data_IF_088040183417
#
_entry.id   IF_088040183417
#
_cell.length_a   1.000
_cell.length_b   1.000
_cell.length_c   1.000
_cell.angle_alpha   90.00
_cell.angle_beta   90.00
_cell.angle_gamma   90.00
#
_symmetry.space_group_name_H-M   'P 1'
#
loop_
_entity.id
_entity.type
_entity.pdbx_description
1 polymer ?
#
# COMPACT_ATOMS: atom_id res chain seq x y z
N UNK A 1 -42.18 -42.90 22.13
CA UNK A 1 -42.79 -41.88 21.62
C UNK A 1 -42.43 -40.76 22.67
N UNK A 2 -42.41 -40.47 23.54
CA UNK A 2 -42.15 -39.23 24.26
C UNK A 2 -40.52 -38.71 23.97
N UNK A 3 -39.26 -39.93 23.71
CA UNK A 3 -38.45 -38.91 23.61
C UNK A 3 -38.32 -38.80 21.83
N UNK A 4 -38.86 -39.30 20.92
CA UNK A 4 -39.11 -38.61 19.58
C UNK A 4 -39.51 -37.51 19.60
N UNK A 5 -40.71 -37.08 20.35
CA UNK A 5 -40.96 -35.82 20.05
C UNK A 5 -40.25 -34.54 20.60
N UNK A 6 -39.60 -34.73 22.00
CA UNK A 6 -38.29 -34.05 22.69
C UNK A 6 -37.30 -33.79 21.26
N UNK A 7 -36.83 -35.37 20.31
CA UNK A 7 -35.52 -34.69 19.46
C UNK A 7 -36.14 -33.71 18.55
N UNK A 8 -37.14 -33.79 17.97
CA UNK A 8 -37.69 -33.12 17.14
C UNK A 8 -38.36 -31.51 17.84
N UNK A 9 -38.69 -31.03 18.88
CA UNK A 9 -38.68 -29.98 19.45
C UNK A 9 -37.08 -29.32 19.48
N UNK A 10 -36.11 -29.82 19.73
CA UNK A 10 -34.81 -29.37 19.92
C UNK A 10 -34.50 -29.41 18.80
N UNK A 11 -34.55 -30.04 17.31
CA UNK A 11 -34.11 -29.39 16.19
C UNK A 11 -34.53 -28.97 15.58
N UNK A 12 -36.13 -28.43 15.95
CA UNK A 12 -36.41 -27.17 15.30
C UNK A 12 -36.21 -25.93 16.17
N UNK A 13 -35.52 -26.13 17.40
CA UNK A 13 -35.26 -24.76 18.42
C UNK A 13 -34.31 -24.14 17.81
N UNK A 14 -33.04 -25.35 17.69
CA UNK A 14 -31.98 -24.86 17.04
C UNK A 14 -32.07 -24.30 15.60
N UNK A 15 -32.27 -25.09 14.77
CA UNK A 15 -32.52 -24.16 13.48
C UNK A 15 -33.51 -22.79 13.41
N UNK A 16 -34.51 -22.68 14.26
CA UNK A 16 -34.89 -21.10 14.78
C UNK A 16 -33.91 -20.28 15.45
N UNK A 17 -32.98 -21.13 16.33
CA UNK A 17 -31.96 -20.01 17.03
C UNK A 17 -30.37 -19.84 15.43
N UNK A 18 -30.33 -20.93 15.18
CA UNK A 18 -29.18 -20.81 13.68
C UNK A 18 -30.26 -19.78 12.53
N UNK A 19 -31.01 -19.73 12.31
CA UNK A 19 -31.72 -18.65 11.58
C UNK A 19 -32.09 -17.59 12.10
N UNK A 20 -31.96 -16.91 13.11
CA UNK A 20 -32.29 -15.53 14.11
C UNK A 20 -30.27 -15.62 13.93
N UNK A 21 -29.71 -16.47 14.48
CA UNK A 21 -28.17 -15.86 14.63
C UNK A 21 -27.38 -15.40 13.28
N UNK A 22 -28.13 -16.45 12.12
CA UNK A 22 -27.68 -16.11 10.44
C UNK A 22 -28.42 -14.39 10.26
N UNK A 23 -29.62 -14.70 10.67
CA UNK A 23 -30.50 -12.98 10.29
C UNK A 23 -29.90 -11.56 11.40
N UNK A 24 -29.51 -12.10 12.19
CA UNK A 24 -29.53 -10.76 12.97
C UNK A 24 -27.74 -10.77 13.40
N UNK A 25 -26.48 -11.84 12.94
CA UNK A 25 -25.51 -11.60 13.02
C UNK A 25 -24.25 -12.05 11.24
N UNK A 26 -25.48 -12.43 10.79
CA UNK A 26 -24.52 -12.19 9.17
C UNK A 26 -24.08 -11.13 9.15
N UNK A 27 -22.59 -10.88 8.97
CA UNK A 27 -22.25 -9.20 9.25
C UNK A 27 -22.46 -9.46 7.60
N UNK A 28 -23.04 -8.47 7.34
CA UNK A 28 -23.73 -7.48 6.05
C UNK A 28 -22.36 -7.50 5.64
N UNK A 29 -22.20 -7.51 4.23
CA UNK A 29 -20.84 -7.13 3.67
C UNK A 29 -21.07 -6.19 3.48
N UNK A 30 -19.42 -5.37 3.56
CA UNK A 30 -19.61 -4.21 3.60
C UNK A 30 -19.60 -3.20 2.23
N UNK A 31 -20.40 -2.43 2.00
CA UNK A 31 -20.80 -1.05 0.84
C UNK A 31 -19.49 -0.86 0.47
N UNK A 32 -19.16 -1.09 -1.19
CA UNK A 32 -17.75 -0.85 -1.66
C UNK A 32 -18.42 0.62 -1.85
N UNK A 33 -17.43 1.62 -2.31
CA UNK A 33 -17.16 2.68 -2.81
C UNK A 33 -16.85 2.25 -3.98
N UNK A 34 -15.64 1.77 -4.09
CA UNK A 34 -15.23 1.95 -5.81
C UNK A 34 -15.71 1.09 -6.51
N UNK A 35 -17.07 1.13 -6.93
CA UNK A 35 -17.69 0.00 -7.98
C UNK A 35 -17.41 -0.16 -9.56
N UNK A 36 -17.21 1.11 -9.93
CA UNK A 36 -16.70 0.78 -10.88
C UNK A 36 -14.87 1.43 -11.61
N UNK A 37 -14.62 1.72 -11.78
CA UNK A 37 -13.29 2.30 -12.14
C UNK A 37 -12.95 3.49 -13.14
N UNK A 38 -14.02 3.77 -13.83
CA UNK A 38 -14.44 4.41 -14.54
C UNK A 38 -15.09 5.86 -14.04
N UNK A 39 -15.63 5.59 -13.12
CA UNK A 39 -16.28 6.37 -12.21
C UNK A 39 -15.64 7.64 -11.43
N UNK A 40 -15.74 9.05 -11.15
CA UNK A 40 -15.38 9.46 -9.95
C UNK A 40 -15.88 9.71 -8.79
N UNK A 41 -15.42 9.58 -7.74
CA UNK A 41 -16.38 9.52 -6.46
C UNK A 41 -15.91 10.95 -5.74
N UNK A 42 -16.30 11.93 -5.46
CA UNK A 42 -15.93 13.16 -4.61
C UNK A 42 -16.64 12.49 -3.26
N UNK A 43 -15.02 12.71 -2.47
CA UNK A 43 -14.62 12.41 -1.08
C UNK A 43 -14.12 13.15 -0.56
N UNK A 44 -14.64 13.68 0.55
CA UNK A 44 -14.66 14.76 1.53
C UNK A 44 -13.33 14.93 2.37
N UNK A 45 -13.13 15.64 2.51
CA UNK A 45 -11.50 15.97 3.59
C UNK A 45 -12.52 15.88 4.94
N UNK A 46 -11.89 15.02 5.91
CA UNK A 46 -12.62 15.10 7.03
C UNK A 46 -11.39 15.58 8.36
N UNK A 47 -10.30 14.94 8.10
CA UNK A 47 -8.99 15.17 9.22
C UNK A 47 -7.97 15.38 7.93
N UNK A 48 -6.62 16.55 8.48
CA UNK A 48 -5.66 16.77 7.92
C UNK A 48 -4.39 16.61 9.16
N UNK A 49 -3.62 15.93 9.14
CA UNK A 49 -2.88 15.63 9.95
C UNK A 49 -1.13 16.28 9.58
N UNK A 50 -0.53 17.04 10.50
CA UNK A 50 1.31 16.70 9.98
C UNK A 50 1.83 16.25 10.35
N UNK A 51 2.48 15.49 9.54
CA UNK A 51 3.35 13.67 9.97
C UNK A 51 4.58 14.23 10.40
N UNK A 52 5.43 15.12 9.01
CA UNK A 52 6.55 15.50 9.04
C UNK A 52 6.67 17.12 8.42
N UNK A 53 7.74 18.01 8.23
CA UNK A 53 8.43 18.69 7.55
C UNK A 53 7.03 19.06 6.21
N UNK A 54 7.35 17.82 5.59
CA UNK A 54 6.48 17.83 4.47
C UNK A 54 5.55 16.86 3.67
N UNK A 55 5.06 16.27 4.85
CA UNK A 55 4.05 15.02 4.86
C UNK A 55 3.15 15.16 5.71
N UNK A 56 2.05 15.10 5.06
CA UNK A 56 0.61 15.39 5.69
C UNK A 56 0.23 13.86 5.60
N UNK A 57 -0.82 13.20 6.65
CA UNK A 57 -2.14 12.23 6.39
C UNK A 57 -3.70 13.08 6.11
N UNK A 58 -3.97 12.80 5.07
CA UNK A 58 -5.40 13.38 4.55
C UNK A 58 -6.26 11.93 4.92
N UNK A 59 -7.29 12.49 5.59
CA UNK A 59 -8.67 11.51 5.81
C UNK A 59 -9.60 11.91 4.96
N UNK A 60 -10.02 11.29 4.22
CA UNK A 60 -11.54 11.10 3.67
C UNK A 60 -12.07 10.73 3.63
N UNK A 61 -13.65 10.95 4.14
CA UNK A 61 -15.10 10.63 4.59
C UNK A 61 -15.42 9.59 3.05
N UNK A 62 -15.59 7.88 3.81
CA UNK A 62 -16.32 7.77 2.29
C UNK A 62 -18.01 7.60 2.58
N UNK A 63 -19.01 7.07 1.68
CA UNK A 63 -20.14 7.49 1.71
C UNK A 63 -21.06 7.22 2.21
N UNK A 64 -20.80 6.21 3.58
CA UNK A 64 -21.09 6.33 5.04
C UNK A 64 -19.99 5.53 5.89
N UNK A 65 -20.79 5.53 7.34
CA UNK A 65 -19.44 4.85 8.14
C UNK A 65 -19.36 3.48 7.84
N UNK A 66 -20.55 2.53 7.31
CA UNK A 66 -20.43 1.18 6.59
C UNK A 66 -20.15 0.84 5.23
N UNK A 67 -19.53 1.48 5.09
CA UNK A 67 -18.63 1.71 3.38
C UNK A 67 -17.17 1.47 3.76
N UNK A 68 -16.36 1.05 2.98
CA UNK A 68 -14.90 0.18 2.79
C UNK A 68 -14.62 0.75 1.60
N UNK A 69 -13.48 1.20 1.06
CA UNK A 69 -12.89 1.85 -0.18
C UNK A 69 -13.36 0.71 -1.34
N UNK A 70 -12.93 -0.55 -1.17
CA UNK A 70 -12.94 -1.45 -2.16
C UNK A 70 -11.74 -1.52 -2.94
N UNK A 71 -10.04 -1.42 -2.29
CA UNK A 71 -9.09 -1.13 -3.49
C UNK A 71 -8.13 -2.69 -2.63
N UNK A 72 -8.59 -3.53 -4.26
CA UNK A 72 -7.51 -4.71 -4.31
C UNK A 72 -6.16 -4.44 -3.58
N UNK A 73 -5.46 -5.34 -2.89
CA UNK A 73 -4.29 -4.97 -2.33
C UNK A 73 -2.79 -5.10 -3.39
N UNK A 74 -2.25 -4.04 -3.48
CA UNK A 74 -1.38 -4.34 -4.52
C UNK A 74 -1.69 -2.89 -6.00
N UNK A 75 -3.14 -2.35 -6.05
CA UNK A 75 -3.54 -1.39 -6.82
C UNK A 75 -3.39 -0.03 -5.92
N UNK A 76 -3.82 0.64 -6.71
CA UNK A 76 -3.93 2.27 -6.09
C UNK A 76 -5.23 3.19 -7.10
N UNK A 77 -5.26 4.01 -6.34
CA UNK A 77 -6.32 4.99 -6.81
C UNK A 77 -5.72 6.54 -7.84
N UNK A 78 -6.46 6.85 -8.19
CA UNK A 78 -6.28 8.37 -8.79
C UNK A 78 -7.19 9.24 -8.55
N UNK A 79 -5.96 10.52 -7.85
CA UNK A 79 -7.00 11.67 -7.44
C UNK A 79 -6.85 12.72 -8.89
N UNK A 80 -7.46 13.73 -9.15
CA UNK A 80 -7.94 14.25 -10.09
C UNK A 80 -8.47 15.91 -9.57
N UNK A 81 -8.24 16.89 -9.95
CA UNK A 81 -8.11 18.32 -9.10
C UNK A 81 -8.40 19.16 -10.72
N UNK A 82 -8.78 20.33 -10.64
CA UNK A 82 -8.14 21.28 -11.59
C UNK A 82 -6.96 22.76 -10.72
N UNK A 83 -6.13 22.21 -11.24
CA UNK A 83 -4.82 23.33 -10.80
C UNK A 83 -4.78 24.14 -11.89
N UNK A 84 -4.79 25.47 -11.66
CA UNK A 84 -4.39 26.25 -12.27
C UNK A 84 -5.42 26.28 -14.03
N UNK A 85 -6.28 26.03 -13.72
CA UNK A 85 -7.01 25.74 -15.18
C UNK A 85 -7.23 24.29 -15.37
N UNK A 86 -6.12 23.60 -15.51
CA UNK A 86 -5.95 22.65 -16.13
C UNK A 86 -5.62 21.37 -14.92
N UNK A 87 -6.37 19.90 -15.98
CA UNK A 87 -6.80 18.52 -14.96
C UNK A 87 -5.73 18.02 -14.72
N UNK A 88 -5.02 17.73 -13.21
CA UNK A 88 -4.55 17.00 -12.94
C UNK A 88 -4.80 15.91 -12.17
N UNK A 89 -3.58 14.69 -12.55
CA UNK A 89 -4.05 13.55 -12.35
C UNK A 89 -2.98 12.67 -11.40
N UNK A 90 -3.03 12.03 -10.45
CA UNK A 90 -2.21 11.27 -10.14
C UNK A 90 -2.70 10.06 -9.38
N UNK A 91 -1.50 9.19 -9.27
CA UNK A 91 -1.60 8.32 -8.40
C UNK A 91 -1.62 8.40 -7.37
N UNK A 92 -1.91 7.46 -6.25
CA UNK A 92 -1.96 7.62 -4.57
C UNK A 92 -2.38 6.36 -4.21
N UNK A 93 -1.70 5.31 -3.22
CA UNK A 93 -2.05 4.19 -2.50
C UNK A 93 -2.39 4.50 -1.36
N UNK A 94 -3.69 4.31 -0.53
CA UNK A 94 -3.87 4.37 0.59
C UNK A 94 -3.03 3.52 1.43
N UNK A 95 -3.29 4.14 2.73
CA UNK A 95 -2.33 3.46 4.01
C UNK A 95 -3.35 2.78 5.12
N UNK A 96 -4.44 3.04 4.66
CA UNK A 96 -5.86 2.45 5.55
C UNK A 96 -6.38 0.96 4.28
N UNK A 97 -6.93 0.54 5.32
CA UNK A 97 -7.28 -1.18 4.53
C UNK A 97 -8.58 -1.04 4.74
N UNK A 98 -9.42 -2.02 3.75
CA UNK A 98 -10.75 -2.42 3.65
C UNK A 98 -11.11 -2.84 5.07
N UNK A 99 -10.01 -2.92 6.34
CA UNK A 99 -10.87 -3.00 7.67
C UNK A 99 -11.47 -1.98 8.09
N UNK A 100 -10.65 -0.92 7.95
CA UNK A 100 -11.17 0.54 8.13
C UNK A 100 -12.33 1.03 7.33
N UNK A 101 -13.68 0.88 7.94
CA UNK A 101 -14.99 1.68 7.28
C UNK A 101 -15.05 2.94 7.51
N UNK A 102 -15.57 3.54 6.47
CA UNK A 102 -16.51 5.17 6.75
C UNK A 102 -15.04 6.05 6.31
N UNK A 103 -13.62 5.83 5.88
CA UNK A 103 -12.78 6.65 5.44
C UNK A 103 -11.65 5.62 5.26
N UNK A 104 -10.98 6.83 3.97
CA UNK A 104 -9.86 6.13 3.34
C UNK A 104 -8.47 7.39 4.37
N UNK A 105 -7.58 7.01 4.45
CA UNK A 105 -6.21 7.80 4.51
C UNK A 105 -5.03 7.78 3.34
N UNK A 106 -4.38 8.47 3.34
CA UNK A 106 -3.58 9.12 2.59
C UNK A 106 -2.33 10.10 2.84
N UNK A 107 -0.99 8.67 2.77
CA UNK A 107 -0.28 9.82 3.39
C UNK A 107 0.82 10.36 2.10
N UNK A 108 1.17 11.76 1.98
CA UNK A 108 1.92 12.58 0.86
C UNK A 108 2.48 13.35 1.22
N UNK A 109 3.74 13.50 0.44
CA UNK A 109 4.81 14.51 0.80
C UNK A 109 4.61 15.43 -0.19
N UNK A 110 4.27 16.99 0.31
CA UNK A 110 4.33 18.27 0.07
C UNK A 110 5.56 18.19 -0.44
N UNK A 111 5.33 18.44 -1.82
CA UNK A 111 6.32 18.91 -3.01
C UNK A 111 6.65 20.37 -2.72
N UNK A 112 6.78 21.44 -2.18
CA UNK A 112 6.64 23.10 -2.28
C UNK A 112 7.44 23.68 -2.93
N UNK A 113 7.10 24.54 -3.38
CA UNK A 113 7.88 25.50 -4.77
C UNK A 113 8.90 26.61 -3.80
N UNK A 114 10.08 26.37 -4.72
CA UNK A 114 11.26 27.01 -4.75
C UNK A 114 12.41 26.10 -3.96
N UNK A 115 12.01 24.77 -3.38
CA UNK A 115 12.25 24.04 -2.23
C UNK A 115 13.51 22.63 -3.74
N UNK A 116 12.95 22.35 -4.71
CA UNK A 116 14.23 21.52 -5.47
C UNK A 116 14.43 22.44 -6.79
N UNK A 117 15.98 22.69 -7.20
CA UNK A 117 16.31 23.40 -7.98
C UNK A 117 15.85 23.26 -9.68
N UNK A 118 15.69 22.19 -9.79
CA UNK A 118 15.40 21.09 -10.82
C UNK A 118 13.74 20.94 -11.12
N UNK A 119 12.82 21.30 -9.78
CA UNK A 119 11.41 21.82 -9.60
C UNK A 119 11.10 22.67 -9.33
N UNK A 120 11.34 23.90 -9.20
CA UNK A 120 11.03 25.22 -8.84
C UNK A 120 9.53 25.33 -8.07
N UNK A 121 8.59 24.82 -9.25
CA UNK A 121 7.37 24.81 -9.62
C UNK A 121 6.76 23.74 -8.13
N UNK A 122 7.68 22.92 -7.77
CA UNK A 122 6.78 22.05 -7.13
C UNK A 122 6.05 20.77 -7.09
N UNK A 123 5.28 20.42 -6.67
CA UNK A 123 4.31 19.26 -6.98
C UNK A 123 2.59 19.63 -7.01
N UNK A 124 2.34 19.89 -8.38
CA UNK A 124 0.75 20.77 -8.72
C UNK A 124 -0.26 19.58 -7.52
N UNK A 125 -0.27 18.66 -7.49
CA UNK A 125 -0.99 17.85 -6.89
C UNK A 125 -1.11 17.85 -5.21
N UNK A 126 0.14 17.67 -4.77
CA UNK A 126 0.81 17.68 -3.64
C UNK A 126 0.42 18.63 -2.82
N UNK A 127 0.71 20.08 -3.72
CA UNK A 127 0.38 21.12 -3.17
C UNK A 127 -1.06 21.69 -2.91
N UNK A 128 -2.08 21.16 -4.31
CA UNK A 128 -3.15 21.12 -4.41
C UNK A 128 -4.28 20.86 -2.73
N UNK A 129 -3.36 19.52 -2.36
CA UNK A 129 -3.70 18.69 -1.31
C UNK A 129 -3.71 19.00 -0.04
N UNK A 130 -2.38 20.15 0.04
CA UNK A 130 -2.16 21.22 0.96
C UNK A 130 -2.78 21.75 1.03
N UNK A 131 -3.38 22.41 -0.06
CA UNK A 131 -4.38 24.06 0.19
C UNK A 131 -6.09 23.55 0.29
N UNK A 132 -6.08 22.32 0.56
CA UNK A 132 -7.79 21.65 1.33
C UNK A 132 -7.66 22.30 2.25
N UNK A 133 -8.75 22.41 2.89
CA UNK A 133 -9.51 22.63 3.79
C UNK A 133 -10.42 21.38 3.89
N UNK A 134 -11.00 21.24 5.73
CA UNK A 134 -12.17 20.56 6.10
C UNK A 134 -12.85 20.91 5.41
N UNK A 135 -14.05 19.18 5.04
CA UNK A 135 -15.42 19.74 4.23
C UNK A 135 -14.95 19.99 3.02
N UNK A 136 -13.65 20.32 2.19
CA UNK A 136 -13.61 20.51 0.76
C UNK A 136 -13.47 18.69 0.41
N UNK A 137 -13.97 18.69 -1.25
CA UNK A 137 -13.68 17.27 -1.80
C UNK A 137 -13.02 17.33 -2.41
N UNK A 138 -12.55 16.36 -3.28
CA UNK A 138 -11.50 15.69 -4.34
C UNK A 138 -12.34 14.43 -4.94
N UNK A 139 -11.58 14.05 -6.29
CA UNK A 139 -12.58 13.32 -7.23
C UNK A 139 -11.34 12.19 -6.73
N UNK A 140 -11.91 10.50 -6.51
CA UNK A 140 -11.26 9.41 -6.21
C UNK A 140 -11.88 8.88 -7.79
N UNK A 141 -10.77 8.10 -8.11
CA UNK A 141 -11.10 6.91 -9.01
C UNK A 141 -10.10 5.76 -9.30
N UNK A 142 -10.92 4.65 -9.08
CA UNK A 142 -10.22 3.71 -9.06
C UNK A 142 -11.15 2.35 -9.02
N UNK A 143 -10.66 0.81 -8.85
CA UNK A 143 -9.22 0.80 -8.40
C UNK A 143 -8.71 0.54 -9.66
N UNK A 144 -6.87 0.71 -9.66
CA UNK A 144 -6.30 1.15 -10.74
C UNK A 144 -4.79 0.12 -10.68
N UNK A 145 -4.41 -0.19 -10.76
CA UNK A 145 -3.22 -0.99 -11.31
C UNK A 145 -2.56 -2.49 -11.66
N UNK A 146 -1.49 -2.99 -12.04
CA UNK A 146 -1.63 -4.33 -12.70
C UNK A 146 -0.58 -5.24 -11.71
N UNK A 147 -0.86 -5.13 -10.52
CA UNK A 147 -0.34 -6.09 -9.59
C UNK A 147 -2.06 -6.13 -8.20
N UNK A 148 -2.24 -7.54 -7.98
CA UNK A 148 -2.92 -7.72 -7.19
C UNK A 148 -2.60 -9.13 -6.31
N UNK A 149 -2.32 -8.59 -4.91
CA UNK A 149 -1.88 -9.47 -3.77
C UNK A 149 -3.77 -10.34 -3.60
N UNK A 150 -3.36 -11.48 -3.75
CA UNK A 150 -4.29 -12.46 -3.41
C UNK A 150 -4.21 -13.47 -1.97
N UNK A 151 -2.47 -13.24 -1.37
CA UNK A 151 -2.62 -14.00 -0.04
C UNK A 151 -1.54 -14.49 -0.32
N UNK A 152 -0.73 -15.43 1.71
CA UNK A 152 -0.92 -16.32 1.13
C UNK A 152 1.03 -16.90 0.08
N UNK A 153 1.94 -15.40 -0.57
CA UNK A 153 2.53 -15.29 -1.58
C UNK A 153 1.81 -15.20 -2.92
N UNK A 154 0.83 -15.61 -2.93
CA UNK A 154 0.25 -15.48 -4.44
C UNK A 154 -0.32 -13.72 -5.26
N UNK A 155 0.41 -14.11 -6.54
CA UNK A 155 -0.05 -12.17 -7.24
C UNK A 155 -0.36 -12.62 -8.20
N UNK A 156 -1.48 -11.99 -8.92
CA UNK A 156 -1.72 -11.55 -10.53
C UNK A 156 -1.06 -10.61 -10.90
N UNK A 157 -0.12 -10.58 -11.67
CA UNK A 157 0.45 -9.81 -12.42
C UNK A 157 0.13 -9.69 -14.28
N UNK A 158 -0.30 -8.39 -14.41
CA UNK A 158 -0.27 -8.41 -15.67
C UNK A 158 0.40 -7.65 -16.59
N UNK A 159 1.29 -7.98 -17.49
CA UNK A 159 2.45 -6.94 -18.61
C UNK A 159 1.83 -5.56 -18.67
N UNK A 160 0.61 -5.59 -19.01
CA UNK A 160 -0.04 -4.35 -19.40
C UNK A 160 -0.91 -4.67 -19.55
N UNK A 161 -2.15 -3.12 -19.66
CA UNK A 161 -3.59 -2.96 -18.82
C UNK A 161 -4.80 -4.15 -20.13
N UNK A 162 -3.83 -4.59 -21.14
CA UNK A 162 -4.66 -5.27 -22.21
C UNK A 162 -4.41 -6.68 -22.39
N UNK A 163 -3.17 -7.06 -21.39
CA UNK A 163 -3.13 -8.64 -21.18
C UNK A 163 -3.59 -9.20 -20.26
N UNK A 164 -3.53 -10.45 -20.41
CA UNK A 164 -4.68 -11.81 -18.81
C UNK A 164 -3.54 -11.36 -18.02
N UNK A 165 -3.72 -11.14 -16.76
CA UNK A 165 -3.05 -11.69 -15.56
C UNK A 165 -2.49 -13.11 -15.01
N UNK A 166 -0.96 -12.97 -14.81
CA UNK A 166 -0.18 -14.06 -14.89
C UNK A 166 -0.14 -14.08 -13.29
N UNK A 167 -0.29 -15.61 -12.81
CA UNK A 167 -0.25 -16.35 -11.68
C UNK A 167 0.95 -16.07 -11.05
N UNK A 168 1.87 -15.35 -10.43
CA UNK A 168 2.81 -15.54 -9.29
C UNK A 168 2.92 -16.08 -8.62
N UNK A 169 3.66 -17.14 -7.76
CA UNK A 169 4.04 -17.09 -6.34
C UNK A 169 5.15 -16.71 -5.67
N UNK A 170 5.21 -16.54 -4.64
CA UNK A 170 6.84 -15.89 -3.66
C UNK A 170 6.33 -16.47 -2.19
N UNK A 171 7.87 -17.06 -2.06
CA UNK A 171 7.62 -16.88 -0.11
C UNK A 171 8.41 -15.91 0.40
N UNK A 172 9.47 -15.44 -0.59
CA UNK A 172 10.39 -14.30 -0.38
C UNK A 172 9.96 -13.13 -1.00
N UNK A 173 9.42 -12.00 -0.55
CA UNK A 173 9.55 -10.45 -1.21
C UNK A 173 10.45 -9.48 -1.07
N UNK A 174 11.40 -9.19 -2.04
CA UNK A 174 12.33 -8.26 -1.48
C UNK A 174 11.62 -7.11 -2.39
N UNK A 175 11.73 -5.91 -1.85
CA UNK A 175 10.91 -4.56 -1.59
C UNK A 175 12.02 -3.58 -1.78
N UNK A 176 11.77 -2.54 -2.58
CA UNK A 176 13.05 -1.57 -3.14
C UNK A 176 11.89 -0.21 -3.08
N UNK A 177 11.73 0.56 -2.23
CA UNK A 177 11.14 1.52 -1.86
C UNK A 177 11.41 2.71 -2.14
N UNK A 178 12.07 4.05 -2.58
CA UNK A 178 11.92 5.02 -2.61
C UNK A 178 11.34 6.85 -2.40
N UNK A 179 11.20 6.75 -1.33
CA UNK A 179 10.15 8.25 -0.98
C UNK A 179 9.26 7.36 -0.23
N UNK A 180 7.91 8.09 -1.24
CA UNK A 180 6.34 8.17 -1.42
C UNK A 180 6.22 6.75 -1.56
N UNK A 181 7.27 6.08 -2.78
CA UNK A 181 7.42 4.75 -2.88
C UNK A 181 7.38 3.37 -1.84
N UNK A 182 6.67 3.96 -0.50
CA UNK A 182 6.74 3.10 0.57
C UNK A 182 5.25 2.48 0.93
N UNK A 183 4.31 3.62 -0.24
CA UNK A 183 3.20 3.20 -0.02
C UNK A 183 2.29 2.13 -0.34
N UNK A 184 2.78 1.52 -1.52
CA UNK A 184 2.39 0.27 -2.14
C UNK A 184 2.89 -1.07 -1.27
N UNK A 185 4.52 -0.42 -0.90
CA UNK A 185 4.87 -1.52 -0.02
C UNK A 185 4.33 -2.17 1.37
N UNK A 186 3.69 -0.64 2.08
CA UNK A 186 2.97 -0.93 3.33
C UNK A 186 1.71 -1.26 3.31
N UNK A 187 0.90 -1.29 2.24
CA UNK A 187 0.07 -2.09 1.62
C UNK A 187 -0.19 -3.46 1.40
N UNK A 188 1.01 -3.97 1.01
CA UNK A 188 1.45 -5.09 1.16
C UNK A 188 1.64 -6.11 2.32
N UNK A 189 3.01 -5.21 3.04
CA UNK A 189 3.33 -5.67 3.86
C UNK A 189 2.48 -5.84 5.26
N UNK A 190 1.31 -4.72 5.33
CA UNK A 190 0.05 -5.12 6.26
C UNK A 190 -0.27 -6.60 5.74
N UNK A 191 -0.91 -6.52 4.68
CA UNK A 191 -2.06 -7.87 4.16
C UNK A 191 -1.03 -8.75 4.51
N UNK A 192 0.40 -8.81 4.43
CA UNK A 192 0.46 -10.17 4.45
C UNK A 192 0.45 -10.37 6.45
N UNK A 193 1.78 -9.13 7.33
CA UNK A 193 1.32 -9.75 8.59
C UNK A 193 0.08 -9.87 8.94
N UNK A 194 -0.87 -9.39 8.74
CA UNK A 194 -2.01 -9.23 9.46
C UNK A 194 -2.85 -11.16 9.28
N UNK A 195 -2.37 -11.47 8.00
CA UNK A 195 -2.92 -13.02 7.98
C UNK A 195 -1.82 -14.17 8.75
N UNK A 196 -2.20 -14.58 9.73
CA UNK A 196 -1.31 -15.39 10.23
C UNK A 196 -1.00 -16.59 9.83
N UNK A 197 -1.69 -16.99 8.42
CA UNK A 197 -1.35 -18.22 7.72
C UNK A 197 -1.01 -18.08 6.41
N UNK A 198 -0.60 -16.55 6.26
CA UNK A 198 0.51 -15.89 5.91
C UNK A 198 1.90 -16.42 5.66
N UNK A 199 2.72 -17.01 4.93
CA UNK A 199 4.07 -17.45 5.43
C UNK A 199 5.59 -16.50 4.69
N UNK A 200 4.60 -15.75 3.85
CA UNK A 200 5.15 -14.83 2.80
C UNK A 200 6.47 -13.89 3.94
N UNK A 201 7.99 -13.91 3.21
CA UNK A 201 8.82 -13.38 4.42
C UNK A 201 9.23 -12.26 3.69
N UNK A 202 8.64 -10.53 3.68
CA UNK A 202 8.87 -9.56 3.51
C UNK A 202 10.28 -9.06 3.78
N UNK A 203 11.20 -8.31 2.77
CA UNK A 203 12.49 -7.77 2.87
C UNK A 203 12.03 -6.33 2.03
N UNK A 204 12.43 -5.06 3.13
CA UNK A 204 12.25 -3.87 3.00
C UNK A 204 13.72 -2.83 3.01
N UNK A 205 14.22 -2.75 1.38
CA UNK A 205 15.05 -1.95 1.68
C UNK A 205 13.97 -0.69 0.99
N UNK A 206 14.72 0.77 2.05
CA UNK A 206 13.90 1.56 1.75
C UNK A 206 14.80 3.00 1.61
N UNK A 207 15.06 3.29 0.67
CA UNK A 207 15.80 4.60 0.60
C UNK A 207 15.12 6.12 0.53
N UNK A 208 15.74 6.86 1.19
CA UNK A 208 15.17 8.49 1.27
C UNK A 208 16.34 9.11 1.11
N UNK A 209 16.74 10.67 1.40
CA UNK A 209 17.55 11.84 1.02
C UNK A 209 17.94 11.96 2.29
N UNK A 210 17.36 12.13 3.69
CA UNK A 210 18.06 12.17 4.91
C UNK A 210 16.90 11.34 6.14
N UNK A 211 17.59 10.67 7.12
CA UNK A 211 16.90 10.26 8.19
C UNK A 211 15.75 10.91 8.34
N UNK A 212 15.20 12.29 8.37
CA UNK A 212 14.29 13.10 8.32
C UNK A 212 12.91 12.53 7.34
N UNK A 213 13.61 12.32 6.35
CA UNK A 213 12.28 12.12 5.02
C UNK A 213 11.78 10.67 5.63
N UNK A 214 12.15 10.09 6.31
CA UNK A 214 11.75 8.77 5.98
C UNK A 214 10.19 8.36 6.58
N UNK A 215 9.22 8.01 5.67
CA UNK A 215 7.94 8.32 5.75
C UNK A 215 7.52 6.77 6.65
N UNK A 216 7.05 7.41 7.39
CA UNK A 216 6.09 6.10 8.21
C UNK A 216 7.00 4.85 9.27
N UNK A 217 8.39 5.45 9.50
CA UNK A 217 9.55 4.92 10.05
C UNK A 217 9.08 4.05 11.27
N UNK A 218 8.25 4.72 12.11
CA UNK A 218 8.05 4.35 13.42
C UNK A 218 6.94 3.19 13.54
N UNK A 219 5.88 3.06 11.92
CA UNK A 219 4.86 2.14 11.44
C UNK A 219 5.69 0.79 11.42
N UNK A 220 6.79 1.35 10.14
CA UNK A 220 7.86 0.12 9.70
C UNK A 220 8.40 -0.34 10.61
N UNK A 221 8.70 0.25 11.77
CA UNK A 221 9.60 -0.51 13.36
C UNK A 221 8.92 -0.84 14.14
N UNK A 222 7.78 -0.71 14.57
CA UNK A 222 6.79 -1.69 15.49
C UNK A 222 6.52 -3.36 14.28
N UNK A 223 5.87 -2.66 13.09
CA UNK A 223 6.22 -4.23 12.50
C UNK A 223 6.91 -4.83 12.80
N UNK A 224 7.76 -4.60 12.49
CA UNK A 224 9.62 -5.45 12.48
C UNK A 224 9.61 -6.05 13.75
N UNK A 225 9.50 -5.21 14.39
CA UNK A 225 9.21 -5.64 16.18
C UNK A 225 8.37 -7.00 16.56
N UNK A 226 7.27 -6.44 15.82
CA UNK A 226 5.76 -7.38 15.68
C UNK A 226 6.20 -9.14 15.06
N UNK A 227 6.97 -8.33 14.03
CA UNK A 227 7.00 -9.79 12.78
C UNK A 227 8.43 -10.13 12.71
N UNK A 228 9.42 -10.77 13.56
CA UNK A 228 10.52 -10.63 13.39
C UNK A 228 10.95 -11.54 12.26
N UNK A 229 10.36 -12.62 12.39
CA UNK A 229 10.55 -13.55 11.86
C UNK A 229 9.91 -13.37 10.00
N UNK A 230 8.99 -12.41 9.82
CA UNK A 230 8.44 -12.22 8.51
C UNK A 230 8.67 -10.96 7.91
N UNK A 231 9.37 -10.20 8.84
CA UNK A 231 9.46 -8.98 7.97
C UNK A 231 10.83 -8.16 8.48
N UNK A 232 11.73 -8.16 7.25
CA UNK A 232 13.62 -7.30 7.66
C UNK A 232 13.05 -6.10 6.75
N UNK A 233 14.02 -5.36 7.84
CA UNK A 233 13.55 -3.75 7.39
C UNK A 233 15.04 -3.17 7.50
N UNK A 234 15.38 -2.57 5.76
CA UNK A 234 16.26 -1.77 6.09
C UNK A 234 16.43 -0.38 5.21
N UNK A 235 17.34 0.33 5.78
CA UNK A 235 17.33 1.80 5.59
C UNK A 235 18.50 2.28 5.07
N UNK A 236 18.31 3.06 3.75
CA UNK A 236 19.82 3.72 3.32
C UNK A 236 19.32 5.58 3.10
N UNK A 237 20.21 6.12 3.35
CA UNK A 237 19.98 7.43 3.19
C UNK A 237 21.45 8.48 2.52
N UNK A 238 20.50 9.16 1.28
CA UNK A 238 21.99 9.75 0.72
C UNK A 238 22.72 10.84 1.76
N UNK A 239 22.09 11.27 2.33
CA UNK A 239 22.53 12.12 3.48
C UNK A 239 22.71 11.71 4.78
N UNK A 240 23.38 11.42 5.62
CA UNK A 240 23.14 10.40 6.76
C UNK A 240 24.03 11.32 7.44
N UNK A 241 23.07 11.22 9.20
CA UNK A 241 24.11 11.69 10.48
C UNK A 241 25.20 11.05 10.92
N UNK A 242 26.02 11.37 11.61
CA UNK A 242 27.45 10.28 11.95
C UNK A 242 26.79 9.02 12.80
N UNK A 243 25.89 8.90 13.79
CA UNK A 243 25.50 8.16 14.11
C UNK A 243 24.20 6.70 13.51
N UNK A 244 24.52 7.29 12.61
CA UNK A 244 23.73 6.74 11.41
C UNK A 244 24.25 4.89 11.28
N UNK A 245 23.00 3.74 11.89
CA UNK A 245 23.71 2.46 11.68
C UNK A 245 22.88 1.81 10.54
N UNK A 246 22.38 2.47 9.62
CA UNK A 246 22.26 2.00 8.80
C UNK A 246 23.28 2.42 7.02
N UNK A 247 22.62 1.61 5.68
CA UNK A 247 23.31 1.91 4.28
C UNK A 247 23.87 3.53 4.43
N UNK A 248 24.33 4.15 3.68
CA UNK A 248 24.32 5.78 3.24
C UNK A 248 24.91 5.54 1.45
N UNK A 249 24.07 6.26 1.54
CA UNK A 249 24.01 6.62 -0.31
C UNK A 249 23.20 5.86 -1.25
N UNK A 250 22.97 6.35 -2.66
CA UNK A 250 22.29 5.83 -3.43
C UNK A 250 22.11 3.58 -3.45
N UNK A 251 21.03 2.96 -3.66
CA UNK A 251 21.11 1.72 -3.92
C UNK A 251 22.34 1.20 -4.51
N UNK A 252 22.99 0.16 -3.65
CA UNK A 252 24.23 -0.50 -4.72
C UNK A 252 23.75 -2.21 -4.37
N UNK A 253 24.83 -2.74 -4.89
CA UNK A 253 24.62 -4.12 -5.20
C UNK A 253 24.87 -4.85 -3.94
N UNK A 254 25.88 -4.41 -2.83
CA UNK A 254 25.86 -5.22 -1.93
C UNK A 254 24.28 -5.25 -0.77
N UNK A 255 24.18 -4.06 -0.99
CA UNK A 255 22.50 -3.63 -0.39
C UNK A 255 21.84 -4.48 -0.37
N UNK A 256 21.92 -4.50 -1.86
CA UNK A 256 20.79 -5.99 -2.49
C UNK A 256 21.20 -7.00 -2.03
N UNK A 257 22.17 -7.74 -2.43
CA UNK A 257 22.82 -8.67 -1.62
C UNK A 257 22.54 -9.11 -0.25
N UNK A 258 22.82 -7.88 0.73
CA UNK A 258 22.71 -8.39 2.36
C UNK A 258 21.11 -8.50 2.68
N UNK A 259 20.69 -7.56 2.00
CA UNK A 259 19.10 -6.12 2.93
C UNK A 259 18.13 -7.62 1.98
N UNK A 260 18.11 -7.98 0.82
CA UNK A 260 17.08 -8.49 0.14
C UNK A 260 17.16 -10.05 -0.09
N UNK A 261 15.97 -10.89 0.14
CA UNK A 261 16.11 -12.31 -0.50
C UNK A 261 16.83 -12.65 -1.57
N UNK A 262 17.62 -14.00 -1.61
CA UNK A 262 18.53 -14.17 -2.60
C UNK A 262 17.60 -14.33 -4.08
N UNK A 263 18.19 -14.49 -4.80
CA UNK A 263 17.56 -14.73 -6.22
C UNK A 263 16.93 -16.09 -6.41
N UNK A 264 15.92 -16.32 -6.83
CA UNK A 264 15.66 -17.93 -7.08
C UNK A 264 13.79 -18.24 -7.64
N UNK A 265 13.15 -18.87 -7.82
CA UNK A 265 11.80 -19.08 -8.11
C UNK A 265 10.82 -18.64 -7.43
N UNK A 266 11.30 -18.63 -5.89
CA UNK A 266 10.69 -18.29 -4.61
C UNK A 266 10.24 -16.77 -4.15
N UNK A 267 11.46 -16.49 -5.01
CA UNK A 267 11.82 -14.70 -4.78
C UNK A 267 11.09 -13.91 -5.97
N UNK A 268 10.27 -12.68 -5.66
CA UNK A 268 9.66 -11.78 -6.19
C UNK A 268 10.23 -10.26 -5.64
N UNK A 269 10.65 -9.42 -6.57
CA UNK A 269 11.35 -8.17 -6.73
C UNK A 269 9.84 -7.18 -6.79
N UNK A 270 9.85 -6.48 -5.56
CA UNK A 270 8.89 -5.19 -6.06
C UNK A 270 9.69 -3.62 -5.84
N UNK A 271 9.20 -3.18 -6.63
CA UNK A 271 9.65 -2.05 -6.60
C UNK A 271 8.97 -0.49 -6.63
N UNK A 272 9.43 0.63 -6.10
CA UNK A 272 8.46 1.79 -6.40
C UNK A 272 9.33 2.91 -5.53
N UNK A 273 9.49 3.89 -6.48
CA UNK A 273 10.25 4.90 -6.51
C UNK A 273 10.85 6.10 -7.86
N UNK A 274 11.39 7.29 -7.31
CA UNK A 274 11.81 7.82 -8.49
C UNK A 274 12.32 7.12 -9.80
N UNK A 275 11.97 7.45 -11.22
CA UNK A 275 12.29 6.85 -12.27
C UNK A 275 13.79 6.63 -12.40
N UNK A 276 14.75 7.62 -12.11
CA UNK A 276 16.00 7.34 -11.70
C UNK A 276 16.79 6.37 -10.68
N UNK A 277 16.18 5.97 -9.78
CA UNK A 277 16.44 5.34 -8.93
C UNK A 277 16.10 3.84 -9.34
N UNK A 278 15.21 3.48 -10.19
CA UNK A 278 15.01 2.33 -10.19
C UNK A 278 15.63 1.89 -11.57
N UNK A 279 15.77 2.95 -12.70
CA UNK A 279 16.75 2.64 -13.92
C UNK A 279 18.14 2.62 -13.38
N UNK A 280 18.62 3.42 -12.72
CA UNK A 280 20.51 3.42 -12.77
C UNK A 280 20.91 2.83 -11.78
N UNK A 281 19.79 2.55 -9.96
CA UNK A 281 20.26 2.19 -9.01
C UNK A 281 19.81 0.58 -8.68
N UNK A 282 18.86 0.46 -8.71
CA UNK A 282 17.80 -1.13 -8.19
C UNK A 282 17.98 -1.77 -9.96
N UNK A 283 17.59 -1.83 -11.06
CA UNK A 283 17.87 -2.67 -12.09
C UNK A 283 19.39 -3.38 -12.09
N UNK A 284 20.27 -2.79 -12.22
CA UNK A 284 21.72 -2.44 -12.59
C UNK A 284 22.11 -3.71 -11.35
N UNK A 285 21.50 -3.38 -10.28
CA UNK A 285 22.38 -4.16 -9.02
C UNK A 285 21.40 -5.65 -8.95
N UNK A 286 20.79 -5.63 -9.06
CA UNK A 286 19.34 -6.73 -9.09
C UNK A 286 20.43 -7.71 -10.30
N UNK A 287 20.30 -7.29 -11.83
CA UNK A 287 21.31 -7.81 -12.50
C UNK A 287 22.12 -8.44 -11.81
N UNK A 288 23.23 -7.68 -11.75
CA UNK A 288 24.34 -7.84 -10.97
C UNK A 288 24.35 -9.24 -9.75
N UNK A 289 23.80 -9.08 -8.79
CA UNK A 289 22.73 -9.48 -7.83
C UNK A 289 22.45 -11.34 -8.69
N UNK A 290 21.72 -11.15 -9.42
CA UNK A 290 21.19 -12.33 -10.76
C UNK A 290 19.73 -12.53 -10.43
N UNK A 291 19.10 -11.62 -10.06
CA UNK A 291 17.41 -11.50 -10.11
C UNK A 291 17.53 -11.62 -11.74
N UNK A 292 16.00 -12.44 -11.94
CA UNK A 292 15.25 -12.64 -13.04
C UNK A 292 14.49 -11.39 -13.23
N UNK A 293 14.46 -10.76 -14.51
CA UNK A 293 13.31 -9.73 -14.77
C UNK A 293 12.19 -10.31 -15.02
N UNK A 294 11.90 -11.42 -15.64
CA UNK A 294 10.40 -11.93 -14.83
C UNK A 294 10.49 -12.04 -13.50
N UNK A 295 10.86 -12.06 -12.53
CA UNK A 295 10.69 -11.88 -11.19
C UNK A 295 10.73 -10.39 -10.73
N UNK A 296 10.68 -9.27 -11.61
CA UNK A 296 10.49 -8.06 -10.92
C UNK A 296 9.18 -7.50 -11.05
N UNK A 297 8.48 -6.59 -10.53
CA UNK A 297 7.67 -6.15 -10.98
C UNK A 297 8.05 -3.90 -10.40
N UNK A 298 7.51 -3.25 -11.29
CA UNK A 298 7.40 -1.89 -10.85
C UNK A 298 6.03 -1.14 -10.89
N UNK A 299 6.06 -0.40 -9.99
CA UNK A 299 4.62 0.34 -9.83
C UNK A 299 4.54 1.60 -10.44
#
# INVERSE_FOLDING_TARGET
MLSYIIGLIRGGFDSIINLIFRLFFSKRRPAITLQDPNIKYALRLIDKQIVSHDTRKFRFALPSPEHVLGLPIGQHIYLSAKVDGKLVVRPYTPVSSDDDSGYVDLVVKIYFKDVHPKFPEGGKMSQYLEGLKLNDTIDFRGPSGLLVYRGRGAFDIQPDKKSAAERKTAKHLGMIAGGTGITPMLQIITAVMKDPQDRTVCHLLFANQTEKDILLRPELEEIQVNHPERFKLWFTVDRAPEDWEYSRGFISEEMVRDHLPPPGDDTLILMCGPPPMIQFACNPNLDKVGHSESRRFTF
#
